data_IF_288105784954
#
_entry.id   IF_288105784954
#
_cell.length_a   1.000
_cell.length_b   1.000
_cell.length_c   1.000
_cell.angle_alpha   90.00
_cell.angle_beta   90.00
_cell.angle_gamma   90.00
#
_symmetry.space_group_name_H-M   'P 1'
#
loop_
_entity.id
_entity.type
_entity.pdbx_description
1 polymer ?
#
# COMPACT_ATOMS: atom_id res chain seq x y z
N UNK A 1 17.66 -52.30 12.53
CA UNK A 1 16.51 -52.03 11.41
C UNK A 1 15.46 -51.41 11.56
N UNK A 2 15.56 -49.92 11.76
CA UNK A 2 14.30 -49.16 11.69
C UNK A 2 13.90 -48.20 10.83
N UNK A 3 12.86 -48.51 10.17
CA UNK A 3 12.12 -48.11 9.28
C UNK A 3 11.72 -46.73 9.54
N UNK A 4 12.30 -45.69 9.07
CA UNK A 4 11.91 -43.91 8.91
C UNK A 4 10.55 -43.92 7.64
N UNK A 5 9.31 -44.26 8.30
CA UNK A 5 8.31 -43.10 7.69
C UNK A 5 8.67 -41.93 7.15
N UNK A 6 8.72 -42.02 5.60
CA UNK A 6 8.61 -40.99 4.89
C UNK A 6 7.31 -40.18 4.93
N UNK A 7 7.01 -39.25 4.90
CA UNK A 7 5.84 -39.06 5.53
C UNK A 7 5.94 -37.90 3.78
N UNK A 8 5.24 -38.35 2.83
CA UNK A 8 4.86 -37.46 2.10
C UNK A 8 4.38 -36.25 2.08
N UNK A 9 4.74 -35.12 2.11
CA UNK A 9 4.38 -33.48 2.23
C UNK A 9 3.53 -34.19 0.54
N UNK A 10 2.16 -34.34 0.71
CA UNK A 10 1.17 -33.78 -0.31
C UNK A 10 1.08 -32.47 0.15
N UNK A 11 1.82 -31.55 -1.09
CA UNK A 11 1.82 -30.67 -1.45
C UNK A 11 -0.29 -30.29 -1.46
N UNK A 12 -0.53 -29.85 -0.71
CA UNK A 12 -2.16 -29.28 -0.80
C UNK A 12 -2.80 -28.25 -2.14
N UNK A 13 -2.56 -29.09 -3.46
CA UNK A 13 -2.70 -28.22 -4.46
C UNK A 13 -4.62 -27.55 -4.29
N UNK A 14 -4.33 -26.09 -3.79
CA UNK A 14 -5.45 -25.77 -4.16
C UNK A 14 -6.52 -26.15 -5.41
N UNK A 15 -7.87 -26.64 -5.26
CA UNK A 15 -8.49 -26.55 -6.85
C UNK A 15 -9.35 -25.38 -6.76
N UNK A 16 -9.53 -24.77 -8.75
CA UNK A 16 -9.73 -23.60 -9.08
C UNK A 16 -11.15 -22.81 -7.86
N UNK A 17 -11.59 -23.81 -7.69
CA UNK A 17 -12.91 -23.41 -6.67
C UNK A 17 -12.36 -22.59 -5.56
N UNK A 18 -11.56 -23.25 -4.62
CA UNK A 18 -11.04 -23.17 -3.41
C UNK A 18 -9.94 -21.55 -3.37
N UNK A 19 -9.42 -21.73 -4.87
CA UNK A 19 -8.73 -19.99 -4.82
C UNK A 19 -9.46 -19.26 -5.34
N UNK A 20 -11.13 -19.05 -5.85
CA UNK A 20 -11.70 -18.21 -6.11
C UNK A 20 -12.31 -18.12 -4.92
N UNK A 21 -12.92 -19.09 -4.20
CA UNK A 21 -13.63 -18.35 -2.57
C UNK A 21 -12.13 -17.91 -1.55
N UNK A 22 -11.04 -18.19 -1.63
CA UNK A 22 -10.08 -17.81 -0.73
C UNK A 22 -10.04 -16.11 -1.33
N UNK A 23 -9.73 -16.40 -2.48
CA UNK A 23 -9.27 -14.34 -3.43
C UNK A 23 -10.89 -13.81 -2.76
N UNK A 24 -11.93 -14.36 -2.99
CA UNK A 24 -13.26 -13.51 -3.04
C UNK A 24 -13.67 -13.55 -1.17
N UNK A 25 -13.25 -13.86 -0.55
CA UNK A 25 -12.97 -13.93 0.86
C UNK A 25 -11.85 -12.82 1.41
N UNK A 26 -10.93 -12.87 1.03
CA UNK A 26 -9.74 -12.18 1.12
C UNK A 26 -10.27 -10.63 0.78
N UNK A 27 -10.47 -10.51 -0.44
CA UNK A 27 -11.15 -9.24 -1.08
C UNK A 27 -12.33 -8.83 -0.40
N UNK A 28 -12.96 -9.34 0.37
CA UNK A 28 -14.16 -8.98 1.25
C UNK A 28 -13.85 -8.61 2.59
N UNK A 29 -12.83 -9.23 3.25
CA UNK A 29 -12.08 -9.12 4.67
C UNK A 29 -11.52 -7.40 5.10
N UNK A 30 -10.61 -7.76 3.73
CA UNK A 30 -9.63 -6.41 3.36
C UNK A 30 -10.40 -4.82 3.95
N UNK A 31 -9.81 -4.36 5.07
CA UNK A 31 -10.34 -3.29 5.58
C UNK A 31 -8.97 -2.52 5.41
N UNK A 32 -9.63 -0.73 5.35
CA UNK A 32 -8.50 0.40 5.86
C UNK A 32 -8.60 0.78 7.14
N UNK A 33 -7.52 0.66 7.55
CA UNK A 33 -7.65 0.73 9.25
C UNK A 33 -6.32 1.30 9.45
N UNK A 34 -6.44 2.00 11.02
CA UNK A 34 -5.37 3.16 11.50
C UNK A 34 -5.14 2.37 12.81
N UNK A 35 -6.38 1.30 13.59
CA UNK A 35 -5.76 0.23 14.33
C UNK A 35 -4.71 -0.13 14.31
N UNK A 36 -3.58 0.26 14.48
CA UNK A 36 -2.04 -0.78 13.68
C UNK A 36 -1.20 -0.21 15.19
N UNK A 37 -0.31 -1.36 15.45
CA UNK A 37 0.42 -1.49 16.48
C UNK A 37 1.60 -0.88 16.11
N UNK A 38 1.88 0.65 16.28
CA UNK A 38 3.43 1.10 16.00
C UNK A 38 4.56 1.03 16.69
N UNK A 39 4.27 0.23 17.68
CA UNK A 39 5.77 -0.23 17.82
C UNK A 39 6.11 -1.85 17.97
N UNK A 40 5.11 -2.93 17.02
CA UNK A 40 5.10 -3.68 16.48
C UNK A 40 6.23 -4.01 15.29
N UNK A 41 7.26 -4.47 15.42
CA UNK A 41 8.14 -4.48 13.56
C UNK A 41 7.29 -5.47 13.16
N UNK A 42 7.15 -4.53 11.78
CA UNK A 42 7.15 -5.75 10.05
C UNK A 42 8.41 -6.41 9.73
N UNK A 43 8.53 -7.27 9.76
CA UNK A 43 9.88 -8.22 8.99
C UNK A 43 9.71 -7.56 7.79
N UNK A 44 11.18 -7.57 7.33
CA UNK A 44 11.25 -6.81 6.30
C UNK A 44 11.20 -7.37 5.10
N UNK A 45 11.19 -8.77 5.27
CA UNK A 45 10.87 -10.12 4.03
C UNK A 45 9.30 -9.72 3.56
N UNK A 46 8.35 -8.86 4.38
CA UNK A 46 7.20 -9.53 4.32
C UNK A 46 7.10 -8.20 3.53
N UNK A 47 7.75 -6.64 3.76
CA UNK A 47 7.47 -5.46 3.33
C UNK A 47 8.12 -5.39 1.66
N UNK A 48 9.06 -6.46 1.51
CA UNK A 48 9.82 -6.71 0.71
C UNK A 48 8.50 -7.10 -0.56
N UNK A 49 7.78 -8.68 -0.46
CA UNK A 49 7.20 -9.07 -0.98
C UNK A 49 5.70 -8.55 -1.33
N UNK A 50 5.39 -8.07 -0.47
CA UNK A 50 3.99 -6.93 -0.71
C UNK A 50 4.41 -5.90 -1.53
N UNK A 51 5.69 -4.91 -1.61
CA UNK A 51 6.42 -4.23 -3.14
C UNK A 51 6.47 -4.88 -4.01
N UNK A 52 7.25 -6.12 -3.85
CA UNK A 52 7.03 -7.01 -5.28
C UNK A 52 5.73 -7.22 -6.08
N UNK A 53 4.83 -7.57 -5.01
CA UNK A 53 3.60 -8.01 -5.36
C UNK A 53 2.62 -6.73 -6.02
N UNK A 54 2.87 -5.30 -5.52
CA UNK A 54 2.79 -4.19 -6.27
C UNK A 54 2.94 -4.28 -7.61
N UNK A 55 4.30 -4.67 -8.10
CA UNK A 55 4.67 -4.73 -9.30
C UNK A 55 4.04 -5.58 -10.40
N UNK A 56 3.06 -6.58 -9.90
CA UNK A 56 2.32 -7.45 -11.01
C UNK A 56 1.13 -6.82 -11.20
N UNK A 57 0.79 -5.87 -11.13
CA UNK A 57 -0.06 -5.26 -11.81
C UNK A 57 -0.12 -5.19 -13.41
N UNK A 58 -1.35 -5.21 -13.77
CA UNK A 58 -1.50 -4.92 -15.38
C UNK A 58 -0.92 -3.90 -16.11
N UNK A 59 0.22 -3.61 -16.65
CA UNK A 59 1.20 -2.52 -17.09
C UNK A 59 0.54 -2.79 -18.56
N UNK A 60 -0.19 -1.33 -19.27
CA UNK A 60 -0.21 -1.16 -20.78
C UNK A 60 1.07 -0.88 -21.00
N UNK A 61 1.45 -1.62 -22.32
CA UNK A 61 3.24 -1.51 -22.69
C UNK A 61 4.42 -1.68 -22.11
N UNK A 62 4.41 -2.06 -20.77
CA UNK A 62 5.28 -2.72 -20.23
C UNK A 62 6.07 -1.09 -19.61
N UNK A 63 5.69 -0.17 -19.29
CA UNK A 63 6.30 1.17 -19.10
C UNK A 63 6.76 1.42 -17.52
N UNK A 64 6.30 0.21 -16.59
CA UNK A 64 6.82 -0.13 -15.31
C UNK A 64 7.35 1.12 -14.49
N UNK A 65 6.08 2.14 -14.11
CA UNK A 65 5.66 3.37 -13.72
C UNK A 65 5.96 3.50 -11.79
N UNK A 66 6.11 2.34 -11.48
CA UNK A 66 6.18 1.85 -10.21
C UNK A 66 7.23 2.53 -9.83
N UNK A 67 7.24 3.69 -8.74
CA UNK A 67 8.52 4.31 -8.07
C UNK A 67 7.77 3.89 -5.82
N UNK A 68 8.54 3.46 -5.70
CA UNK A 68 8.34 2.32 -4.23
C UNK A 68 9.31 2.83 -3.33
N UNK A 69 8.81 3.40 -2.14
CA UNK A 69 9.88 4.03 -1.08
C UNK A 69 9.02 3.50 0.30
N UNK A 70 10.09 2.78 1.12
CA UNK A 70 9.75 2.32 2.45
C UNK A 70 10.30 3.40 3.12
N UNK A 71 9.37 3.49 3.82
CA UNK A 71 9.69 4.06 5.22
C UNK A 71 9.91 3.70 6.76
N UNK A 72 10.64 3.66 7.20
CA UNK A 72 10.75 2.92 9.06
C UNK A 72 11.39 3.90 9.54
N UNK A 73 11.54 3.80 11.11
CA UNK A 73 12.26 4.65 12.00
C UNK A 73 12.24 5.64 11.49
N UNK A 74 13.05 6.58 11.60
CA UNK A 74 13.24 8.27 11.82
C UNK A 74 12.65 8.51 10.55
N UNK A 75 12.83 7.68 9.90
CA UNK A 75 12.44 8.25 8.31
C UNK A 75 11.33 8.88 8.03
N UNK A 76 10.22 8.27 8.71
CA UNK A 76 8.78 8.51 8.85
C UNK A 76 8.17 9.92 9.94
N UNK A 77 9.27 10.07 10.73
CA UNK A 77 9.29 11.29 11.17
C UNK A 77 9.77 12.87 10.35
N UNK A 78 10.80 12.53 9.36
CA UNK A 78 11.21 13.31 8.60
C UNK A 78 10.35 13.23 7.25
N UNK A 79 9.78 12.75 6.95
CA UNK A 79 8.50 12.43 6.09
C UNK A 79 7.55 13.40 6.63
N UNK A 80 7.26 13.38 8.34
CA UNK A 80 5.83 14.38 8.36
C UNK A 80 6.09 15.74 8.45
N UNK A 81 7.50 15.90 9.05
CA UNK A 81 8.59 17.22 8.83
C UNK A 81 8.31 18.16 7.67
N UNK A 82 8.80 17.07 6.66
CA UNK A 82 8.85 17.72 5.19
C UNK A 82 7.14 18.49 4.81
N UNK A 83 6.58 17.38 5.04
CA UNK A 83 4.99 17.51 4.45
C UNK A 83 4.48 18.92 5.49
N UNK A 84 4.17 18.83 6.56
CA UNK A 84 3.95 20.20 7.68
C UNK A 84 4.66 20.84 6.99
N UNK A 85 6.09 21.05 6.94
CA UNK A 85 6.69 22.55 5.96
C UNK A 85 5.87 22.99 5.05
N UNK A 86 5.82 21.99 4.03
CA UNK A 86 4.77 22.54 2.93
C UNK A 86 3.67 22.77 3.25
N UNK A 87 3.14 22.62 3.81
CA UNK A 87 1.22 22.82 4.68
C UNK A 87 1.45 24.27 5.34
N UNK A 88 2.37 24.41 5.77
CA UNK A 88 2.82 26.02 6.59
C UNK A 88 3.09 26.67 6.13
N UNK A 89 3.96 26.48 4.84
CA UNK A 89 4.28 27.58 3.96
C UNK A 89 3.16 27.61 2.96
N UNK A 90 1.97 27.10 2.54
CA UNK A 90 0.57 27.23 2.15
C UNK A 90 -0.62 27.85 2.58
N UNK A 91 -0.31 28.15 4.13
CA UNK A 91 -1.20 28.80 4.86
C UNK A 91 -2.27 28.03 5.71
N UNK A 92 -2.33 26.44 5.71
CA UNK A 92 -2.79 25.46 6.22
C UNK A 92 -2.99 25.86 7.61
N UNK A 93 -4.14 25.72 8.03
CA UNK A 93 -4.80 25.58 9.67
C UNK A 93 -3.60 24.76 10.65
N UNK A 94 -2.80 25.74 11.34
CA UNK A 94 -2.63 25.26 12.11
C UNK A 94 -2.34 23.96 12.93
N UNK A 95 -3.62 23.14 13.53
CA UNK A 95 -3.68 21.99 14.15
C UNK A 95 -3.69 20.96 13.07
N UNK A 96 -3.73 21.35 11.50
CA UNK A 96 -3.71 20.37 10.34
C UNK A 96 -1.95 20.13 9.96
N UNK A 97 -1.19 21.08 10.40
CA UNK A 97 0.26 20.96 9.95
C UNK A 97 0.97 20.33 11.23
N UNK A 98 0.54 20.69 12.51
CA UNK A 98 0.84 19.95 13.80
C UNK A 98 0.50 18.10 14.06
N UNK A 99 -0.88 18.09 13.40
CA UNK A 99 -1.09 16.62 13.00
C UNK A 99 -0.31 16.08 11.79
N UNK A 100 -0.19 17.06 10.48
CA UNK A 100 1.00 16.28 9.66
C UNK A 100 2.23 15.70 9.71
N UNK A 101 2.90 16.40 11.06
CA UNK A 101 4.37 16.08 11.54
C UNK A 101 4.27 15.15 12.34
N UNK A 102 3.37 14.48 12.81
CA UNK A 102 3.08 13.29 13.91
C UNK A 102 2.27 12.07 13.30
N UNK A 103 1.61 12.15 12.42
CA UNK A 103 0.13 11.58 11.98
C UNK A 103 1.22 9.51 10.96
N UNK A 104 2.44 10.01 10.28
CA UNK A 104 3.50 9.29 10.18
C UNK A 104 3.78 8.03 10.83
N UNK A 105 3.90 8.27 12.41
CA UNK A 105 4.06 7.36 13.40
C UNK A 105 3.31 7.00 13.91
N UNK A 106 2.14 6.06 12.97
CA UNK A 106 0.89 6.08 13.69
C UNK A 106 1.36 4.03 13.27
N UNK A 107 2.23 4.14 12.63
CA UNK A 107 2.38 2.60 11.96
C UNK A 107 3.84 2.74 11.89
N UNK A 108 4.48 0.72 12.20
CA UNK A 108 5.77 0.66 11.93
C UNK A 108 6.25 1.25 10.14
N UNK A 109 5.85 1.24 9.70
CA UNK A 109 5.88 1.02 8.38
C UNK A 109 5.53 2.00 7.66
N UNK A 110 5.89 3.17 6.30
CA UNK A 110 5.19 4.07 5.66
C UNK A 110 5.49 3.61 4.49
N UNK A 111 5.03 3.00 3.64
CA UNK A 111 5.52 2.91 1.70
C UNK A 111 4.93 4.20 1.58
N UNK A 112 5.51 4.84 0.58
CA UNK A 112 5.17 6.17 -0.54
C UNK A 112 5.07 5.10 -1.89
N UNK A 113 4.08 5.35 -2.32
CA UNK A 113 3.93 4.76 -3.69
C UNK A 113 4.01 6.07 -4.83
N UNK A 114 4.67 5.81 -6.32
CA UNK A 114 4.13 7.29 -6.82
C UNK A 114 3.96 6.21 -7.99
N UNK A 115 3.99 6.81 -9.26
CA UNK A 115 3.65 6.58 -10.72
C UNK A 115 4.33 7.54 -11.61
N UNK A 116 5.62 7.07 -12.39
CA UNK A 116 6.12 7.65 -13.14
C UNK A 116 5.17 8.44 -14.41
N UNK A 117 5.70 9.03 -14.81
CA UNK A 117 4.87 10.05 -15.94
C UNK A 117 5.09 8.96 -17.55
N UNK A 118 4.24 8.96 -18.07
CA UNK A 118 4.45 8.14 -19.83
C UNK A 118 4.73 9.45 -20.59
N UNK A 119 5.41 8.92 -21.71
CA UNK A 119 5.68 9.33 -23.20
C UNK A 119 4.53 10.64 -23.70
N UNK A 120 3.30 10.00 -23.06
CA UNK A 120 1.71 11.28 -23.78
C UNK A 120 0.96 11.23 -22.54
N UNK A 121 -0.20 12.18 -22.54
CA UNK A 121 -1.01 12.69 -21.13
C UNK A 121 -1.48 11.19 -21.30
N UNK A 122 -2.32 10.78 -22.37
CA UNK A 122 -2.79 9.01 -22.55
C UNK A 122 -2.22 8.03 -21.33
N UNK A 123 -0.77 7.75 -21.91
CA UNK A 123 -0.04 6.94 -21.49
C UNK A 123 0.62 7.33 -19.70
N UNK A 124 0.61 8.75 -19.50
CA UNK A 124 0.66 9.04 -17.89
C UNK A 124 -0.73 8.67 -16.97
N UNK A 125 -1.99 8.31 -17.81
CA UNK A 125 -3.30 8.33 -17.12
C UNK A 125 -3.25 6.75 -16.91
N UNK A 126 -2.80 5.90 -17.91
CA UNK A 126 -2.60 4.46 -18.29
C UNK A 126 -1.92 4.05 -16.95
N UNK A 127 -0.97 4.12 -16.79
CA UNK A 127 0.29 4.69 -15.68
C UNK A 127 0.14 4.73 -14.20
N UNK A 128 -1.39 5.73 -14.30
CA UNK A 128 -1.94 6.09 -13.06
C UNK A 128 -2.29 4.33 -12.02
N UNK A 129 -3.65 4.48 -13.44
CA UNK A 129 -4.08 2.98 -13.58
C UNK A 129 -3.29 1.87 -12.63
N UNK A 130 -2.22 1.59 -13.74
CA UNK A 130 -1.35 0.44 -13.70
C UNK A 130 -1.14 0.11 -11.71
N UNK A 131 -0.58 1.75 -11.54
CA UNK A 131 0.02 1.38 -10.02
C UNK A 131 -0.88 1.76 -9.32
N UNK A 132 -2.23 2.38 -9.40
CA UNK A 132 -3.64 1.94 -8.27
C UNK A 132 -3.54 0.19 -8.38
N UNK A 133 -4.02 -0.06 -9.69
CA UNK A 133 -4.27 -1.62 -9.26
C UNK A 133 -3.28 -2.49 -8.66
N UNK A 134 -1.66 -1.71 -8.61
CA UNK A 134 -0.34 -2.54 -7.93
C UNK A 134 -0.71 -2.22 -6.59
N UNK A 135 -1.36 -1.33 -6.11
CA UNK A 135 -1.60 -0.38 -4.34
C UNK A 135 -2.96 -1.71 -4.24
N UNK A 136 -3.67 -2.21 -4.80
CA UNK A 136 -4.76 -2.94 -4.45
C UNK A 136 -3.81 -4.60 -4.03
N UNK A 137 -3.03 -4.74 -5.05
CA UNK A 137 -2.23 -6.32 -4.61
C UNK A 137 -1.52 -6.38 -3.60
N UNK A 138 -0.82 -4.83 -3.25
CA UNK A 138 -0.45 -4.49 -2.32
C UNK A 138 -1.29 -4.83 -0.51
N UNK A 139 -2.06 -4.11 -1.06
CA UNK A 139 -3.21 -4.66 0.11
C UNK A 139 -3.40 -5.74 0.61
N UNK A 140 -3.88 -6.67 -0.53
CA UNK A 140 -4.52 -7.38 -0.80
C UNK A 140 -2.87 -9.06 0.06
N UNK A 141 -2.16 -8.17 -0.36
CA UNK A 141 -0.86 -9.04 -0.14
C UNK A 141 -1.05 -9.06 1.38
N UNK A 142 -0.91 -7.67 2.09
CA UNK A 142 -0.68 -7.38 3.70
C UNK A 142 -1.61 -8.23 4.29
N UNK A 143 -2.65 -7.88 3.86
CA UNK A 143 -4.30 -8.37 4.43
C UNK A 143 -3.86 -10.21 4.69
N UNK A 144 -3.54 -10.94 3.35
CA UNK A 144 -3.19 -12.49 3.77
C UNK A 144 -2.29 -12.42 4.82
N UNK A 145 -1.16 -11.64 5.03
CA UNK A 145 0.01 -11.30 5.54
C UNK A 145 -0.93 -10.98 6.95
N UNK A 146 -2.08 -10.95 7.37
CA UNK A 146 -2.77 -10.06 8.70
C UNK A 146 -1.92 -9.19 8.94
N UNK A 147 -2.05 -8.43 8.53
CA UNK A 147 -1.58 -6.75 8.52
C UNK A 147 -2.39 -5.76 8.07
N UNK A 148 -2.87 -4.91 9.04
CA UNK A 148 -3.60 -4.00 8.68
C UNK A 148 -2.79 -2.65 7.82
N UNK A 149 -3.77 -1.89 7.04
CA UNK A 149 -3.06 -0.62 5.76
C UNK A 149 -4.33 -0.23 5.83
N UNK A 150 -3.56 1.49 5.58
CA UNK A 150 -4.48 2.43 5.39
C UNK A 150 -3.59 3.47 4.05
N UNK A 151 -4.34 3.07 2.94
CA UNK A 151 -3.73 3.63 1.92
C UNK A 151 -4.70 5.50 2.04
N UNK A 152 -3.63 6.43 2.36
CA UNK A 152 -3.90 7.66 2.48
C UNK A 152 -3.47 8.51 1.29
N UNK A 153 -4.09 9.35 0.77
CA UNK A 153 -3.72 10.46 -0.34
C UNK A 153 -2.45 11.46 0.54
N UNK A 154 -1.81 11.69 -0.88
CA UNK A 154 -0.56 13.02 0.08
C UNK A 154 -1.56 14.27 0.02
N UNK A 155 -0.93 14.85 1.16
CA UNK A 155 -1.51 16.14 1.39
C UNK A 155 -1.49 17.25 -0.22
N UNK A 156 -2.82 18.13 0.07
CA UNK A 156 -1.98 19.43 -1.19
C UNK A 156 -0.85 19.80 -1.20
N UNK A 157 -0.15 19.69 -2.80
CA UNK A 157 1.04 20.51 -3.10
C UNK A 157 2.28 19.90 -2.02
N UNK A 158 2.65 18.63 -1.45
CA UNK A 158 3.57 18.10 -0.85
C UNK A 158 3.91 16.88 -1.83
N UNK A 159 3.38 16.92 -3.12
CA UNK A 159 4.21 16.41 -3.92
C UNK A 159 5.48 16.39 -4.22
N UNK A 160 6.06 17.02 -4.15
CA UNK A 160 7.75 17.55 -4.49
C UNK A 160 8.06 17.34 -3.25
N UNK A 161 7.80 18.00 -2.09
CA UNK A 161 8.74 17.12 -0.89
C UNK A 161 8.69 15.73 -0.86
N UNK A 162 7.89 15.01 -0.62
CA UNK A 162 7.74 13.60 -0.72
C UNK A 162 8.43 13.04 -1.66
N UNK A 163 8.17 13.49 -3.19
CA UNK A 163 9.78 12.63 -3.99
C UNK A 163 10.97 13.17 -4.08
N UNK A 164 11.55 14.10 -3.02
CA UNK A 164 12.32 14.95 -2.81
C UNK A 164 12.97 13.55 -1.60
N UNK A 165 12.42 13.25 -0.41
CA UNK A 165 12.36 12.37 0.51
C UNK A 165 12.13 11.50 0.24
N UNK A 166 11.53 10.71 -0.72
CA UNK A 166 11.74 9.33 -1.20
C UNK A 166 12.67 9.28 -2.03
N UNK A 167 13.31 9.73 -2.48
CA UNK A 167 14.47 9.50 -3.75
C UNK A 167 13.64 9.95 -5.36
N UNK A 168 12.33 9.94 -5.47
CA UNK A 168 11.42 9.87 -6.39
C UNK A 168 12.21 10.73 -7.53
N UNK A 169 12.10 10.85 -9.10
CA UNK A 169 11.75 11.58 -10.31
C UNK A 169 11.04 12.84 -9.97
N UNK A 170 11.58 14.09 -10.27
CA UNK A 170 10.80 15.10 -10.05
C UNK A 170 9.51 14.78 -10.51
N UNK A 171 9.17 14.12 -11.14
CA UNK A 171 7.74 14.05 -12.42
C UNK A 171 7.33 13.22 -12.03
N UNK A 172 7.66 12.41 -10.77
CA UNK A 172 6.62 11.30 -9.98
C UNK A 172 5.57 11.98 -9.68
N UNK A 173 4.40 11.65 -9.49
CA UNK A 173 3.14 11.54 -9.08
C UNK A 173 3.21 10.92 -7.91
N UNK A 174 3.38 11.21 -6.81
CA UNK A 174 2.37 10.42 -5.70
C UNK A 174 1.28 9.79 -5.55
N UNK A 175 1.09 8.62 -5.86
CA UNK A 175 -0.20 8.15 -5.73
C UNK A 175 -0.98 7.59 -4.30
N UNK A 176 0.29 7.52 -3.27
CA UNK A 176 -0.51 7.39 -2.13
C UNK A 176 0.51 7.10 -0.95
N UNK A 177 0.69 6.97 0.25
CA UNK A 177 1.37 6.57 1.70
C UNK A 177 0.61 5.89 2.13
N UNK A 178 0.84 4.67 2.30
CA UNK A 178 0.62 3.16 2.97
C UNK A 178 0.77 3.15 4.53
N UNK A 179 0.11 3.10 5.18
CA UNK A 179 0.34 2.95 6.56
C UNK A 179 0.54 1.43 6.97
N UNK A 180 1.11 0.61 7.10
CA UNK A 180 1.54 -0.88 7.44
C UNK A 180 1.66 -1.20 9.00
N UNK A 181 1.24 -2.63 9.42
CA UNK A 181 1.48 -2.54 10.59
C UNK A 181 0.85 -3.74 11.08
N UNK A 182 0.64 -4.55 12.45
CA UNK A 182 -0.46 -5.61 12.73
C UNK A 182 -1.43 -4.56 13.48
N UNK A 183 -2.64 -5.28 13.15
CA UNK A 183 -3.65 -4.78 13.63
C UNK A 183 -3.78 -4.45 15.36
N UNK A 184 -4.03 -3.75 16.22
CA UNK A 184 -4.60 -3.61 17.33
C UNK A 184 -6.29 -3.65 17.99
N UNK A 185 -7.22 -4.02 16.91
CA UNK A 185 -8.27 -4.33 16.46
C UNK A 185 -8.97 -4.57 15.61
N UNK A 186 -10.52 -4.79 15.13
CA UNK A 186 -11.10 -5.16 14.19
C UNK A 186 -12.41 -3.75 13.88
N UNK A 187 -11.93 -3.73 12.29
CA UNK A 187 -12.67 -2.70 11.73
C UNK A 187 -13.50 -3.57 11.02
N UNK A 188 -14.88 -3.32 11.44
CA UNK A 188 -15.91 -3.51 10.67
C UNK A 188 -16.48 -3.05 9.54
N UNK A 189 -16.92 -4.26 8.84
CA UNK A 189 -17.87 -3.55 7.17
C UNK A 189 -18.50 -2.79 7.05
N UNK A 190 -18.58 -1.33 6.83
CA UNK A 190 -19.95 -1.05 6.60
C UNK A 190 -20.55 -1.34 5.45
N UNK A 191 -20.66 -2.59 4.74
CA UNK A 191 -21.35 -2.99 3.72
C UNK A 191 -21.03 -2.68 2.53
N UNK A 192 -21.57 -3.03 1.35
CA UNK A 192 -21.36 -2.62 0.15
C UNK A 192 -22.56 -2.75 -0.80
N UNK A 193 -22.94 -1.79 -1.81
CA UNK A 193 -24.02 -1.68 -2.67
C UNK A 193 -23.72 -3.07 -3.19
N UNK A 194 -25.04 -3.75 -3.75
CA UNK A 194 -25.13 -4.85 -4.71
C UNK A 194 -24.34 -4.36 -6.22
N UNK A 195 -23.40 -4.71 -6.70
CA UNK A 195 -23.08 -4.76 -8.30
C UNK A 195 -24.49 -4.57 -9.25
N UNK A 196 -24.75 -3.40 -10.06
CA UNK A 196 -25.55 -2.99 -11.44
C UNK A 196 -24.93 -3.65 -12.48
N UNK A 197 -24.98 -4.86 -12.57
CA UNK A 197 -24.90 -5.36 -13.88
C UNK A 197 -25.80 -5.66 -14.92
N UNK A 198 -25.25 -5.03 -16.46
CA UNK A 198 -26.22 -5.01 -17.56
C UNK A 198 -25.85 -6.34 -18.37
N UNK A 199 -26.26 -7.34 -18.81
CA UNK A 199 -26.86 -8.53 -19.69
C UNK A 199 -27.17 -8.06 -21.18
N UNK A 200 -26.78 -8.06 -22.13
CA UNK A 200 -26.50 -7.26 -23.66
C UNK A 200 -27.20 -8.99 -23.86
#
# INVERSE_FOLDING_TARGET
>A
MGWVERRSTQELIMTPHDRAQFIGELIRSRRSSLLIDAQCEVPREIVEELCELLTWAPNHKRTWPWQITVLSGDSRRLLGEAISSVMATQGEEDFKVVKARTKYLRSPIVVAVGAAPGDSEQRTVENRYAVAAGIQNFLLGAEAHGLATLWGSPPKGANDAINAMCQFPSSTEVMGLIYVGYPTGVVESPGRPTARVNWL
#
